data_IF_415655106126
#
_entry.id   IF_415655106126
#
_cell.length_a   1.000
_cell.length_b   1.000
_cell.length_c   1.000
_cell.angle_alpha   90.00
_cell.angle_beta   90.00
_cell.angle_gamma   90.00
#
_symmetry.space_group_name_H-M   'P 1'
#
loop_
_entity.id
_entity.type
_entity.pdbx_description
1 polymer ?
#
# COMPACT_ATOMS: atom_id res chain seq x y z
N UNK A 1 -13.81 -6.25 15.07
CA UNK A 1 -15.00 -7.00 15.40
C UNK A 1 -14.86 -8.31 16.38
N UNK A 2 -14.37 -9.17 15.96
CA UNK A 2 -14.28 -10.55 16.71
C UNK A 2 -13.58 -10.65 17.55
N UNK A 3 -12.41 -10.03 17.80
CA UNK A 3 -11.49 -9.38 19.53
C UNK A 3 -12.31 -8.69 20.06
N UNK A 4 -13.16 -7.96 20.04
CA UNK A 4 -14.36 -7.27 20.68
C UNK A 4 -15.88 -8.21 21.15
N UNK A 5 -16.00 -8.97 20.06
CA UNK A 5 -16.69 -9.55 20.38
C UNK A 5 -16.53 -10.84 22.05
N UNK A 6 -14.87 -11.15 21.28
CA UNK A 6 -14.38 -11.97 21.99
C UNK A 6 -14.16 -11.74 23.74
N UNK A 7 -14.14 -10.53 23.90
CA UNK A 7 -13.85 -9.51 24.75
C UNK A 7 -15.37 -9.05 25.18
N UNK A 8 -16.33 -9.55 24.59
CA UNK A 8 -17.79 -8.82 25.39
C UNK A 8 -17.96 -7.02 25.44
N UNK A 9 -17.12 -6.58 24.64
CA UNK A 9 -17.26 -4.76 24.89
C UNK A 9 -17.96 -4.70 23.06
N UNK A 10 -18.39 -3.76 22.88
CA UNK A 10 -19.57 -3.07 22.31
C UNK A 10 -18.49 -2.49 21.15
N UNK A 11 -18.25 -2.35 20.03
CA UNK A 11 -17.94 -1.99 19.07
C UNK A 11 -18.01 -0.15 19.13
N UNK A 12 -17.20 0.77 19.25
CA UNK A 12 -17.24 2.17 18.87
C UNK A 12 -18.50 2.93 18.22
N UNK A 13 -19.47 3.38 18.55
CA UNK A 13 -20.54 4.11 17.43
C UNK A 13 -19.57 5.12 16.74
N UNK A 14 -20.32 5.82 16.54
CA UNK A 14 -20.04 7.08 15.11
C UNK A 14 -18.99 8.08 16.26
N UNK A 15 -18.62 7.64 17.68
CA UNK A 15 -17.64 8.57 17.83
C UNK A 15 -16.70 7.65 18.86
N UNK A 16 -15.72 8.28 19.28
CA UNK A 16 -14.66 7.54 20.75
C UNK A 16 -13.86 8.52 21.02
N UNK A 17 -13.55 8.84 22.42
CA UNK A 17 -12.99 9.94 23.19
C UNK A 17 -13.21 11.57 22.86
N UNK A 18 -14.53 11.72 21.98
CA UNK A 18 -15.19 12.84 21.99
C UNK A 18 -14.59 13.29 20.50
N UNK A 19 -13.94 12.16 19.65
CA UNK A 19 -14.10 12.58 18.25
C UNK A 19 -14.62 11.13 17.41
N UNK A 20 -14.89 11.85 15.70
CA UNK A 20 -15.49 11.14 15.00
C UNK A 20 -14.72 9.79 14.71
N UNK A 21 -15.15 8.72 14.64
CA UNK A 21 -14.15 7.42 13.93
C UNK A 21 -14.88 6.85 13.12
N UNK A 22 -14.20 5.73 11.82
CA UNK A 22 -14.81 5.35 11.04
C UNK A 22 -15.44 4.02 11.34
N UNK A 23 -16.33 3.81 10.84
CA UNK A 23 -17.38 1.88 10.70
C UNK A 23 -16.23 0.90 10.69
N UNK A 24 -16.53 0.00 11.69
CA UNK A 24 -16.01 -1.35 11.57
C UNK A 24 -16.43 -1.82 10.09
N UNK A 25 -15.71 -2.36 9.23
CA UNK A 25 -15.57 -2.78 7.47
C UNK A 25 -16.05 -4.17 7.63
N UNK A 26 -15.15 -5.08 8.70
CA UNK A 26 -15.41 -6.17 8.78
C UNK A 26 -15.90 -6.41 9.70
N UNK A 27 -16.76 -7.86 9.51
CA UNK A 27 -17.47 -8.88 10.12
C UNK A 27 -17.21 -9.31 11.53
N UNK A 28 -17.80 -9.96 12.36
CA UNK A 28 -17.57 -11.00 13.35
C UNK A 28 -17.55 -12.50 12.68
N UNK A 29 -16.51 -12.82 13.67
CA UNK A 29 -15.81 -14.21 12.65
C UNK A 29 -16.04 -15.35 14.10
N UNK A 30 -16.52 -15.10 15.30
CA UNK A 30 -17.38 -15.97 16.04
C UNK A 30 -17.84 -17.26 15.83
N UNK A 31 -18.56 -16.58 14.71
CA UNK A 31 -19.90 -18.13 14.01
C UNK A 31 -18.97 -19.16 13.58
N UNK A 32 -18.22 -18.20 12.80
CA UNK A 32 -16.86 -19.60 12.16
C UNK A 32 -15.98 -20.35 13.15
N UNK A 33 -15.56 -20.11 14.56
CA UNK A 33 -14.66 -20.47 14.95
C UNK A 33 -15.61 -21.10 16.12
N UNK A 34 -16.64 -20.49 16.11
CA UNK A 34 -17.88 -21.79 16.91
C UNK A 34 -18.49 -22.93 16.03
N UNK A 35 -18.21 -22.98 14.55
CA UNK A 35 -18.81 -23.88 13.80
C UNK A 35 -20.40 -23.49 13.71
N UNK A 36 -21.10 -22.44 14.22
CA UNK A 36 -22.45 -22.33 14.02
C UNK A 36 -22.60 -21.32 12.59
N UNK A 37 -21.53 -21.19 12.11
CA UNK A 37 -21.28 -20.76 10.23
C UNK A 37 -20.59 -20.97 9.45
N UNK A 38 -20.84 -21.39 8.29
CA UNK A 38 -19.38 -21.97 7.58
C UNK A 38 -19.05 -20.84 6.88
N UNK A 39 -19.87 -19.14 6.96
CA UNK A 39 -19.34 -17.85 6.11
C UNK A 39 -20.11 -17.26 6.91
N UNK A 40 -19.47 -15.80 6.79
CA UNK A 40 -20.04 -14.27 7.73
C UNK A 40 -20.09 -13.69 6.40
N UNK A 41 -19.33 -14.12 5.23
CA UNK A 41 -19.63 -13.05 3.78
C UNK A 41 -20.20 -13.81 2.63
N UNK A 42 -21.30 -13.40 2.52
CA UNK A 42 -22.41 -14.07 1.59
C UNK A 42 -21.55 -13.76 0.02
N UNK A 43 -22.84 -14.50 -0.77
CA UNK A 43 -22.41 -14.70 -1.80
C UNK A 43 -22.07 -12.74 -2.77
N UNK A 44 -23.21 -11.74 -2.18
CA UNK A 44 -23.24 -11.07 -2.76
C UNK A 44 -22.41 -9.87 -2.18
N UNK A 45 -21.82 -9.89 -1.00
CA UNK A 45 -21.17 -9.48 -0.34
C UNK A 45 -19.72 -8.63 -0.78
N UNK A 46 -18.88 -7.64 -1.10
CA UNK A 46 -18.06 -7.49 -1.55
C UNK A 46 -17.02 -6.74 -0.78
N UNK A 47 -15.89 -6.88 -1.41
CA UNK A 47 -14.76 -7.00 0.16
C UNK A 47 -13.47 -5.93 -1.44
N UNK A 48 -13.25 -4.96 -0.95
CA UNK A 48 -12.07 -4.36 -2.17
C UNK A 48 -11.24 -4.01 -1.47
N UNK A 49 -9.60 -3.88 -1.79
CA UNK A 49 -8.58 -3.19 -1.90
C UNK A 49 -7.76 -2.66 -2.81
N UNK A 50 -6.83 -1.72 -2.60
CA UNK A 50 -6.19 -0.83 -3.46
C UNK A 50 -4.96 -0.39 -2.70
N UNK A 51 -4.12 -1.02 -3.73
CA UNK A 51 -2.60 -0.67 -3.13
C UNK A 51 -1.53 -0.40 -4.12
N UNK A 52 -1.14 0.86 -4.31
CA UNK A 52 0.09 0.96 -5.51
C UNK A 52 -0.72 1.14 -7.05
N UNK A 53 -1.53 1.60 -7.26
CA UNK A 53 -2.55 1.51 -8.65
C UNK A 53 -2.98 -0.15 -9.01
N UNK A 54 -2.79 -1.49 -8.46
CA UNK A 54 -2.83 -2.40 -8.43
C UNK A 54 -4.97 -2.18 -7.63
N UNK A 55 -5.42 -2.67 -8.19
CA UNK A 55 -7.15 -3.09 -7.36
C UNK A 55 -7.40 -4.72 -7.27
N UNK A 56 -8.36 -4.84 -6.47
CA UNK A 56 -9.01 -6.07 -6.47
C UNK A 56 -10.38 -5.89 -5.62
N UNK A 57 -11.10 -6.98 -6.22
CA UNK A 57 -12.62 -6.94 -5.73
C UNK A 57 -12.77 -8.29 -5.44
N UNK A 58 -13.20 -8.70 -4.08
CA UNK A 58 -13.84 -10.26 -3.91
C UNK A 58 -15.31 -10.31 -4.09
N UNK A 59 -16.08 -10.79 -4.79
CA UNK A 59 -17.85 -10.87 -4.10
C UNK A 59 -17.93 -12.64 -4.18
N UNK A 60 -18.55 -12.81 -3.09
CA UNK A 60 -18.33 -14.35 -3.16
C UNK A 60 -17.28 -15.32 -3.26
N UNK A 61 -17.21 -15.88 -4.33
CA UNK A 61 -16.44 -16.82 -4.70
C UNK A 61 -15.81 -16.81 -6.19
N UNK A 62 -15.79 -15.09 -6.28
CA UNK A 62 -15.50 -14.89 -8.04
C UNK A 62 -13.89 -13.32 -7.06
N UNK A 63 -13.01 -13.36 -7.81
CA UNK A 63 -11.87 -11.87 -8.16
C UNK A 63 -11.81 -11.62 -9.13
N UNK A 64 -12.22 -10.11 -9.25
CA UNK A 64 -11.75 -9.18 -9.87
C UNK A 64 -10.55 -8.87 -9.52
N UNK A 65 -9.44 -8.24 -10.66
CA UNK A 65 -8.43 -7.83 -9.88
C UNK A 65 -7.73 -7.04 -11.58
N UNK A 66 -6.70 -5.76 -11.39
CA UNK A 66 -6.22 -5.38 -12.14
C UNK A 66 -4.72 -4.72 -11.31
N UNK A 67 -3.78 -5.51 -12.39
CA UNK A 67 -2.38 -5.49 -11.76
C UNK A 67 -1.66 -4.45 -13.15
N UNK A 68 -1.08 -3.48 -12.12
CA UNK A 68 -0.21 -2.55 -13.30
C UNK A 68 1.02 -2.90 -13.47
N UNK A 69 1.63 -2.27 -14.75
CA UNK A 69 3.15 -2.40 -15.29
C UNK A 69 3.94 -2.16 -13.99
N UNK A 70 5.17 -2.44 -13.87
CA UNK A 70 5.50 -3.54 -14.84
C UNK A 70 5.22 -5.13 -14.81
N UNK A 71 4.34 -5.63 -13.92
CA UNK A 71 4.58 -6.67 -13.06
C UNK A 71 3.09 -7.15 -14.17
N UNK A 72 1.73 -6.42 -14.13
CA UNK A 72 0.61 -6.60 -15.01
C UNK A 72 0.43 -5.91 -16.58
N UNK A 73 -0.45 -6.07 -16.89
CA UNK A 73 -0.63 -5.32 -18.39
C UNK A 73 -1.84 -4.39 -18.32
N UNK A 74 -2.58 -3.41 -16.72
CA UNK A 74 -2.96 -2.93 -16.61
C UNK A 74 -4.71 -3.79 -17.52
N UNK A 75 -4.71 -4.64 -17.33
CA UNK A 75 -6.01 -5.08 -17.59
C UNK A 75 -6.97 -5.88 -16.80
N UNK A 76 -8.41 -5.40 -16.17
CA UNK A 76 -8.88 -6.04 -15.50
C UNK A 76 -9.38 -7.56 -15.61
N UNK A 77 -9.46 -8.31 -14.75
CA UNK A 77 -9.61 -9.77 -14.89
C UNK A 77 -10.61 -10.68 -13.99
N UNK A 78 -11.26 -11.61 -14.38
CA UNK A 78 -12.36 -12.36 -14.00
C UNK A 78 -11.76 -13.74 -13.09
N UNK A 79 -11.65 -13.91 -12.38
CA UNK A 79 -11.54 -15.53 -11.78
C UNK A 79 -12.25 -15.97 -10.69
N UNK A 80 -12.83 -17.12 -11.09
CA UNK A 80 -13.18 -17.61 -10.00
C UNK A 80 -12.90 -18.48 -8.63
N UNK A 81 -12.17 -17.98 -7.55
CA UNK A 81 -10.91 -18.17 -7.20
C UNK A 81 -11.13 -19.83 -6.28
N UNK A 82 -11.93 -20.29 -6.02
CA UNK A 82 -12.75 -21.72 -5.75
C UNK A 82 -12.36 -22.78 -6.37
N UNK A 83 -12.49 -22.41 -7.69
CA UNK A 83 -12.12 -23.20 -8.95
C UNK A 83 -11.38 -23.39 -9.77
N UNK A 84 -11.02 -22.30 -9.42
CA UNK A 84 -9.23 -21.39 -10.05
C UNK A 84 -8.71 -20.77 -8.97
N UNK A 85 -7.94 -21.27 -8.16
CA UNK A 85 -6.75 -20.55 -7.18
C UNK A 85 -5.69 -19.78 -7.55
N UNK A 86 -5.23 -20.36 -8.86
CA UNK A 86 -4.10 -19.57 -9.19
C UNK A 86 -4.38 -18.65 -10.44
N UNK A 87 -5.82 -18.15 -10.68
CA UNK A 87 -6.25 -16.71 -11.43
C UNK A 87 -5.58 -17.05 -12.81
N UNK A 88 -5.64 -18.50 -13.07
CA UNK A 88 -4.73 -18.87 -14.53
C UNK A 88 -5.79 -18.48 -15.74
N UNK A 89 -7.04 -19.14 -14.91
CA UNK A 89 -8.33 -18.93 -16.60
C UNK A 89 -9.40 -17.46 -16.08
N UNK A 90 -8.90 -16.36 -17.51
CA UNK A 90 -9.87 -15.50 -17.22
C UNK A 90 -11.40 -15.60 -17.67
N UNK A 91 -12.42 -15.23 -16.81
CA UNK A 91 -13.93 -15.18 -17.47
C UNK A 91 -14.32 -14.06 -17.47
N UNK A 92 -13.49 -12.85 -17.95
CA UNK A 92 -13.91 -11.76 -18.33
C UNK A 92 -14.75 -11.76 -19.31
N UNK A 93 -14.65 -12.26 -20.43
CA UNK A 93 -15.23 -12.47 -21.60
C UNK A 93 -16.15 -13.72 -21.86
N UNK A 94 -16.19 -14.51 -20.55
CA UNK A 94 -17.14 -15.90 -20.54
C UNK A 94 -18.13 -15.60 -19.53
N UNK A 95 -18.01 -14.90 -18.63
CA UNK A 95 -19.00 -13.81 -17.29
C UNK A 95 -18.99 -12.36 -17.91
N UNK A 96 -19.60 -11.44 -18.97
CA UNK A 96 -19.34 -10.52 -19.27
C UNK A 96 -20.38 -9.38 -18.29
N UNK A 97 -21.29 -10.03 -17.94
CA UNK A 97 -22.64 -9.71 -16.64
C UNK A 97 -21.59 -9.71 -15.13
N UNK A 98 -21.26 -10.55 -14.91
CA UNK A 98 -20.22 -10.81 -13.30
C UNK A 98 -19.19 -9.38 -13.71
N UNK A 99 -18.40 -9.80 -14.96
CA UNK A 99 -17.44 -8.96 -14.91
C UNK A 99 -17.61 -7.16 -14.49
N UNK A 100 -18.82 -6.81 -15.22
CA UNK A 100 -19.53 -5.38 -15.13
C UNK A 100 -20.27 -4.84 -13.89
N UNK A 101 -20.65 -6.64 -13.46
CA UNK A 101 -21.21 -5.72 -11.92
C UNK A 101 -20.06 -5.80 -10.77
N UNK A 102 -19.17 -7.09 -11.17
CA UNK A 102 -18.19 -6.71 -10.37
C UNK A 102 -17.04 -5.26 -10.06
N UNK A 103 -17.44 -4.78 -11.29
CA UNK A 103 -16.24 -3.53 -11.96
C UNK A 103 -17.56 -2.32 -11.12
N UNK A 104 -18.19 -2.84 -11.12
CA UNK A 104 -19.41 -1.46 -10.28
C UNK A 104 -19.07 -1.48 -9.08
N UNK A 105 -18.98 -2.92 -8.62
CA UNK A 105 -18.47 -2.66 -7.28
C UNK A 105 -17.63 -2.24 -6.80
N UNK A 106 -16.59 -2.21 -7.17
CA UNK A 106 -15.19 -1.65 -7.66
C UNK A 106 -15.00 -0.91 -7.47
N UNK A 107 -15.88 0.34 -8.29
CA UNK A 107 -16.06 1.74 -8.32
C UNK A 107 -16.61 2.15 -7.14
N UNK A 108 -17.84 1.84 -6.88
CA UNK A 108 -18.60 1.72 -5.37
C UNK A 108 -17.43 1.97 -4.25
N UNK A 109 -16.66 0.55 -4.04
CA UNK A 109 -15.79 0.87 -2.96
C UNK A 109 -14.71 1.71 -3.32
N UNK A 110 -14.16 2.20 -4.24
CA UNK A 110 -13.13 3.11 -4.51
C UNK A 110 -13.55 5.09 -3.86
N UNK A 111 -15.17 5.30 -4.34
CA UNK A 111 -15.95 5.93 -3.43
C UNK A 111 -15.52 6.18 -2.54
N UNK A 112 -16.21 4.78 -1.88
CA UNK A 112 -16.74 4.53 -0.35
C UNK A 112 -14.70 4.70 0.26
N UNK A 113 -14.18 4.44 -0.27
CA UNK A 113 -12.82 4.25 0.67
C UNK A 113 -11.77 5.55 0.51
N UNK A 114 -12.41 6.33 -0.85
CA UNK A 114 -11.67 7.90 -1.02
C UNK A 114 -10.12 7.20 -1.84
N UNK A 115 -10.06 6.13 -2.55
CA UNK A 115 -9.24 5.34 -3.24
C UNK A 115 -8.73 6.70 -4.41
N UNK A 116 -7.07 7.22 -4.29
CA UNK A 116 -6.93 8.12 -4.98
C UNK A 116 -6.67 7.84 -6.31
N UNK A 117 -6.61 8.11 -7.52
CA UNK A 117 -6.16 7.63 -8.63
C UNK A 117 -4.42 8.17 -8.66
N UNK A 118 -3.76 7.29 -8.83
CA UNK A 118 -2.55 7.32 -9.43
C UNK A 118 -2.15 8.65 -10.82
N UNK A 119 -1.36 9.45 -10.96
CA UNK A 119 -1.39 9.68 -12.13
C UNK A 119 -0.92 9.17 -12.95
N UNK A 120 -0.77 8.78 -14.26
CA UNK A 120 -0.72 8.28 -15.57
C UNK A 120 0.54 8.46 -15.52
N UNK A 121 1.20 7.63 -15.63
CA UNK A 121 2.96 7.61 -15.35
C UNK A 121 3.49 7.55 -14.51
N UNK A 122 3.19 7.46 -13.18
CA UNK A 122 3.82 7.81 -11.59
C UNK A 122 4.21 6.12 -11.92
N UNK A 123 5.86 6.01 -11.44
CA UNK A 123 5.81 4.92 -11.48
C UNK A 123 6.50 4.80 -9.88
N UNK A 124 5.56 4.25 -8.84
CA UNK A 124 5.54 4.12 -7.22
C UNK A 124 7.61 3.93 -7.03
N UNK A 125 7.87 3.26 -7.72
CA UNK A 125 9.57 3.28 -6.92
C UNK A 125 10.93 4.31 -7.69
N UNK A 126 10.19 4.71 -8.22
CA UNK A 126 10.64 6.04 -9.11
C UNK A 126 10.24 7.42 -7.75
N UNK A 127 8.72 7.50 -7.61
CA UNK A 127 8.69 8.35 -6.83
C UNK A 127 9.10 7.85 -5.27
N UNK A 128 9.35 7.09 -4.87
CA UNK A 128 10.07 6.42 -3.88
C UNK A 128 11.37 7.09 -3.65
N UNK A 129 12.38 7.04 -4.67
CA UNK A 129 13.54 6.91 -4.76
C UNK A 129 13.84 8.57 -5.30
N UNK A 130 13.11 8.81 -6.01
CA UNK A 130 12.83 10.77 -6.28
C UNK A 130 13.00 11.45 -4.62
N UNK A 131 11.46 10.83 -4.20
CA UNK A 131 11.60 11.46 -2.40
C UNK A 131 12.57 11.39 -1.82
N UNK A 132 13.28 9.93 -1.71
CA UNK A 132 14.06 9.88 -0.83
C UNK A 132 15.34 10.37 -1.33
N UNK A 133 16.27 10.93 -2.50
CA UNK A 133 16.89 12.21 -2.99
C UNK A 133 17.17 13.08 -2.62
N UNK A 134 15.67 13.79 -2.47
CA UNK A 134 14.93 15.13 -2.24
C UNK A 134 14.80 15.12 -0.80
N UNK A 135 14.85 14.24 0.05
CA UNK A 135 15.04 14.16 1.62
C UNK A 135 15.88 14.25 1.84
N UNK A 136 17.30 13.89 1.33
CA UNK A 136 18.40 14.22 1.97
C UNK A 136 19.15 15.11 1.22
N UNK A 137 19.16 15.95 0.10
CA UNK A 137 19.56 16.76 -0.24
C UNK A 137 20.47 17.88 0.20
N UNK A 138 19.21 18.82 1.28
CA UNK A 138 19.54 19.66 1.81
C UNK A 138 20.93 18.93 2.78
N UNK A 139 20.30 17.97 3.29
CA UNK A 139 21.93 17.66 4.29
C UNK A 139 22.89 17.10 3.59
N UNK A 140 22.58 16.56 2.29
CA UNK A 140 24.35 16.51 1.46
C UNK A 140 24.87 18.14 1.24
N UNK A 141 24.10 18.92 0.98
CA UNK A 141 24.35 20.63 1.02
C UNK A 141 25.17 20.89 2.14
N UNK A 142 24.67 20.78 3.08
CA UNK A 142 25.63 21.11 4.40
C UNK A 142 26.97 20.24 4.66
N UNK A 143 26.75 19.39 4.44
CA UNK A 143 27.73 17.98 4.41
C UNK A 143 28.59 19.07 3.26
N UNK A 144 28.50 18.97 2.31
CA UNK A 144 29.40 19.86 1.50
C UNK A 144 29.99 21.19 1.38
N UNK A 145 28.86 21.70 2.63
CA UNK A 145 29.75 22.99 2.72
C UNK A 145 30.17 23.48 3.78
N UNK A 146 30.32 22.47 4.84
CA UNK A 146 31.13 21.96 6.16
C UNK A 146 32.26 21.62 5.66
N UNK A 147 32.54 20.18 4.47
CA UNK A 147 33.76 20.26 4.02
C UNK A 147 34.30 21.49 3.25
N UNK A 148 33.71 21.98 2.49
CA UNK A 148 34.70 23.03 2.27
C UNK A 148 35.01 24.44 3.07
N UNK A 149 34.51 24.58 4.15
CA UNK A 149 34.13 25.21 5.22
C UNK A 149 36.10 24.85 5.60
N UNK A 150 35.79 23.50 6.31
CA UNK A 150 37.35 22.56 7.10
C UNK A 150 38.33 22.24 5.97
N UNK A 151 37.83 21.94 5.03
CA UNK A 151 38.85 22.01 3.93
C UNK A 151 40.62 22.76 3.68
N UNK A 152 40.69 24.00 3.92
CA UNK A 152 41.34 24.97 4.17
C UNK A 152 42.39 24.64 5.39
N UNK A 153 41.62 24.64 6.32
CA UNK A 153 41.95 24.25 7.77
C UNK A 153 43.37 23.15 7.82
N UNK A 154 42.33 21.82 7.18
CA UNK A 154 42.49 20.86 7.13
C UNK A 154 44.28 20.49 6.25
N UNK A 155 44.12 21.25 5.03
CA UNK A 155 45.17 21.65 4.58
C UNK A 155 46.49 22.58 4.83
N UNK A 156 46.03 23.44 5.83
CA UNK A 156 47.12 23.83 6.35
C UNK A 156 47.92 23.37 7.96
N UNK A 157 46.93 22.41 8.02
CA UNK A 157 47.42 21.47 9.75
C UNK A 157 48.44 20.80 8.86
N UNK A 158 48.28 19.56 7.92
CA UNK A 158 48.84 18.80 7.04
C UNK A 158 49.86 19.61 6.71
N UNK A 159 50.17 20.58 6.71
CA UNK A 159 51.46 21.47 5.97
C UNK A 159 52.15 21.72 7.07
N UNK A 160 52.02 22.47 8.13
CA UNK A 160 52.41 22.46 9.30
C UNK A 160 53.02 21.48 9.53
N UNK A 161 52.30 20.02 10.00
CA UNK A 161 52.59 19.03 10.51
C UNK A 161 53.59 18.24 9.65
N UNK A 162 53.90 18.17 8.51
CA UNK A 162 54.93 17.76 7.17
C UNK A 162 55.90 18.43 7.52
N UNK A 163 56.14 20.21 7.73
CA UNK A 163 57.29 20.67 8.37
C UNK A 163 57.92 20.56 9.30
N UNK A 164 57.08 20.09 10.49
CA UNK A 164 57.40 19.67 11.75
C UNK A 164 57.91 18.19 11.66
N UNK A 165 57.70 17.60 10.71
CA UNK A 165 58.44 16.27 10.87
C UNK A 165 59.53 16.30 9.98
N UNK A 166 60.53 17.42 9.46
CA UNK A 166 61.78 17.12 8.98
C UNK A 166 62.68 16.92 9.53
N UNK A 167 63.55 15.92 9.77
CA UNK A 167 64.54 16.02 10.90
C UNK A 167 66.04 17.17 11.04
N UNK A 168 66.38 18.22 11.60
CA UNK A 168 67.39 19.20 11.17
C UNK A 168 68.42 18.15 10.90
N UNK A 169 69.16 18.15 9.54
CA UNK A 169 70.16 17.87 8.93
C UNK A 169 71.39 18.38 9.70
#
# INVERSE_FOLDING_TARGET
PTILSLAGVSPPEERYGGRPVEAMTGRDLTPILSGSADRVYGAGDAIGYELAGHGVLFEGDYKLVINQPPVGDAQWRLFNIVTDPGETADLAALEPLRFQRMLARYQQYRDENRVLELATGDNPRQQIVLNLFLQYRDAAVVVLLTMLLLLPFLVAYRMKRKSDQKPLA
#
